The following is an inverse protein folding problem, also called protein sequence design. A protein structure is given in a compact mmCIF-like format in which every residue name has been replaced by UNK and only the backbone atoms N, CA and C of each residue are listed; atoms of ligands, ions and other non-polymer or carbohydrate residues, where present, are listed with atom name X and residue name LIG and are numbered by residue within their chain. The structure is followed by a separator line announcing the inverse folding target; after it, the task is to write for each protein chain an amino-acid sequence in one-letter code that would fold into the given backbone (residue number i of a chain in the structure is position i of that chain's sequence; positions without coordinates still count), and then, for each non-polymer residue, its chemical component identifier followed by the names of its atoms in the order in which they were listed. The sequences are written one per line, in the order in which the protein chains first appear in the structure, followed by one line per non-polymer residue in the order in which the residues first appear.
data_IF_287874788196
#
_entry.id   IF_287874788196
#
_cell.length_a   1.000
_cell.length_b   1.000
_cell.length_c   1.000
_cell.angle_alpha   90.00
_cell.angle_beta   90.00
_cell.angle_gamma   90.00
#
_symmetry.space_group_name_H-M   'P 1'
#
loop_
_entity.id
_entity.type
_entity.pdbx_description
1 polymer ?
#
# COMPACT_ATOMS: atom_id res chain seq x y z
N UNK A 1 16.12 -39.97 -18.80
CA UNK A 1 17.06 -39.04 -17.52
C UNK A 1 16.85 -39.03 -16.13
N UNK A 2 17.56 -38.75 -15.10
CA UNK A 2 17.23 -38.58 -14.26
C UNK A 2 16.81 -37.21 -13.48
N UNK A 3 16.08 -36.47 -13.38
CA UNK A 3 15.72 -35.26 -13.09
C UNK A 3 16.08 -35.00 -11.20
N UNK A 4 16.74 -33.58 -10.83
CA UNK A 4 17.06 -33.57 -9.77
C UNK A 4 15.60 -32.77 -9.10
N UNK A 5 14.97 -33.37 -7.88
CA UNK A 5 13.77 -33.06 -7.55
C UNK A 5 14.07 -31.10 -6.78
N UNK A 6 13.67 -30.19 -7.16
CA UNK A 6 13.55 -28.66 -6.51
C UNK A 6 12.32 -28.76 -5.56
N UNK A 7 12.55 -28.16 -4.51
CA UNK A 7 12.01 -27.92 -3.36
C UNK A 7 12.00 -26.40 -2.99
N UNK A 8 11.17 -25.84 -2.33
CA UNK A 8 11.05 -24.04 -2.49
C UNK A 8 11.71 -24.66 -0.85
N UNK A 9 12.91 -23.89 -1.21
CA UNK A 9 13.83 -23.94 0.55
C UNK A 9 14.66 -23.15 0.25
N UNK A 10 15.32 -21.75 1.02
CA UNK A 10 16.38 -21.18 0.90
C UNK A 10 17.51 -22.27 1.88
N UNK A 11 18.49 -22.56 1.35
CA UNK A 11 19.33 -23.44 2.21
C UNK A 11 20.28 -22.06 2.27
N UNK A 12 20.76 -22.41 3.36
CA UNK A 12 21.69 -21.25 4.30
C UNK A 12 23.30 -21.68 3.30
N UNK A 13 23.71 -22.38 3.34
CA UNK A 13 25.24 -22.45 2.60
C UNK A 13 24.99 -23.58 0.97
N UNK A 14 25.41 -23.47 0.51
CA UNK A 14 26.15 -24.36 -0.94
C UNK A 14 27.20 -25.11 -0.39
N UNK A 15 26.94 -26.44 -0.96
CA UNK A 15 27.81 -27.71 -0.32
C UNK A 15 29.23 -27.14 -1.48
N UNK A 16 30.18 -27.59 -0.70
CA UNK A 16 31.77 -27.08 -2.02
C UNK A 16 31.84 -28.62 -2.00
N UNK A 17 32.42 -29.56 -2.75
CA UNK A 17 33.00 -30.45 -3.51
C UNK A 17 34.00 -30.82 -2.18
N UNK A 18 34.89 -31.39 -2.00
CA UNK A 18 36.30 -31.39 -1.48
C UNK A 18 36.94 -32.83 -2.06
N UNK A 19 38.32 -32.86 -2.24
CA UNK A 19 38.99 -33.67 -2.82
C UNK A 19 38.96 -35.18 -2.10
N UNK A 20 38.29 -35.15 -1.15
CA UNK A 20 38.23 -36.22 -0.45
C UNK A 20 36.83 -36.97 -0.89
N UNK A 21 36.15 -36.55 -1.44
CA UNK A 21 34.28 -36.96 -1.86
C UNK A 21 34.12 -37.63 -2.86
N UNK A 22 33.36 -38.69 -2.79
CA UNK A 22 33.37 -40.22 -3.56
C UNK A 22 32.44 -39.26 -4.68
N UNK A 23 33.11 -39.23 -6.24
CA UNK A 23 32.30 -39.36 -7.27
C UNK A 23 30.99 -39.82 -7.38
N UNK A 24 29.75 -39.33 -6.76
CA UNK A 24 28.54 -40.32 -6.13
C UNK A 24 27.32 -39.66 -6.83
N UNK A 25 26.87 -40.16 -7.95
CA UNK A 25 25.60 -39.81 -8.65
C UNK A 25 24.05 -39.83 -8.32
N UNK A 26 23.39 -39.79 -9.17
CA UNK A 26 21.90 -40.29 -8.38
C UNK A 26 21.30 -38.83 -7.84
N UNK A 27 20.07 -39.18 -7.02
CA UNK A 27 19.04 -38.11 -6.71
C UNK A 27 20.12 -37.57 -5.08
N UNK A 28 20.56 -38.12 -4.67
CA UNK A 28 21.17 -37.85 -3.45
C UNK A 28 22.80 -37.90 -3.01
N UNK A 29 23.05 -38.07 -4.60
CA UNK A 29 24.34 -38.13 -4.79
C UNK A 29 25.43 -36.97 -4.39
N UNK A 30 26.66 -37.16 -3.71
CA UNK A 30 27.69 -35.95 -3.40
C UNK A 30 27.51 -34.98 -4.09
N UNK A 31 28.13 -35.27 -5.84
CA UNK A 31 27.74 -34.69 -6.98
C UNK A 31 26.84 -33.88 -7.09
N UNK A 32 25.68 -34.12 -6.86
CA UNK A 32 24.23 -33.48 -7.33
C UNK A 32 24.20 -32.58 -5.86
N UNK A 33 25.08 -32.48 -4.95
CA UNK A 33 24.40 -31.66 -3.55
C UNK A 33 24.34 -30.04 -4.16
N UNK A 34 25.38 -29.55 -4.66
CA UNK A 34 25.37 -28.36 -4.99
C UNK A 34 24.46 -27.79 -5.88
N UNK A 35 24.34 -28.20 -6.87
CA UNK A 35 23.22 -28.15 -7.80
C UNK A 35 21.89 -28.25 -7.08
N UNK A 36 21.56 -29.58 -6.87
CA UNK A 36 20.00 -29.12 -5.61
C UNK A 36 19.86 -28.28 -4.41
N UNK A 37 21.25 -27.90 -3.99
CA UNK A 37 20.90 -26.63 -3.18
C UNK A 37 20.97 -25.28 -3.78
N UNK A 38 21.60 -25.14 -5.05
CA UNK A 38 21.26 -23.94 -5.62
C UNK A 38 20.17 -23.79 -6.83
N UNK A 39 19.70 -25.26 -6.96
CA UNK A 39 18.32 -25.30 -7.56
C UNK A 39 16.92 -25.05 -6.48
N UNK A 40 16.82 -25.31 -5.37
CA UNK A 40 16.02 -24.84 -4.60
C UNK A 40 16.31 -23.60 -4.09
N UNK A 41 17.31 -22.27 -3.98
CA UNK A 41 17.97 -21.45 -3.48
C UNK A 41 16.95 -20.52 -4.67
N UNK A 42 17.12 -20.81 -6.05
CA UNK A 42 16.56 -20.46 -7.13
C UNK A 42 14.84 -20.42 -7.54
N UNK A 43 14.77 -21.55 -7.35
CA UNK A 43 12.88 -21.68 -6.93
C UNK A 43 12.55 -20.69 -5.77
N UNK A 44 13.08 -20.84 -4.46
CA UNK A 44 12.13 -19.92 -3.17
C UNK A 44 12.69 -18.64 -4.06
N UNK A 45 13.53 -18.11 -4.77
CA UNK A 45 13.80 -16.71 -5.32
C UNK A 45 12.53 -16.18 -6.01
N UNK A 46 12.68 -17.24 -7.16
CA UNK A 46 11.46 -17.17 -8.16
C UNK A 46 10.19 -17.00 -7.33
N UNK A 47 9.96 -18.20 -6.76
CA UNK A 47 8.40 -17.45 -6.12
C UNK A 47 8.28 -16.28 -4.98
N UNK A 48 9.26 -16.10 -4.38
CA UNK A 48 9.18 -14.73 -3.81
C UNK A 48 9.52 -13.54 -4.25
N UNK A 49 9.72 -13.65 -5.47
CA UNK A 49 9.44 -12.23 -6.73
C UNK A 49 8.59 -12.68 -7.41
N UNK A 50 7.63 -13.93 -7.21
CA UNK A 50 5.98 -14.15 -7.57
C UNK A 50 5.20 -12.94 -6.44
N UNK A 51 5.41 -13.41 -4.97
CA UNK A 51 4.89 -13.28 -4.29
C UNK A 51 5.01 -11.74 -4.25
N UNK A 52 6.29 -10.90 -3.94
CA UNK A 52 6.18 -9.64 -4.23
C UNK A 52 5.32 -9.16 -5.41
N UNK A 53 5.72 -9.64 -7.04
CA UNK A 53 4.50 -9.01 -8.05
C UNK A 53 3.21 -9.10 -7.89
N UNK A 54 2.87 -9.85 -6.64
CA UNK A 54 1.75 -9.92 -6.75
C UNK A 54 0.92 -8.99 -5.67
N UNK A 55 1.78 -9.04 -4.50
CA UNK A 55 1.41 -7.82 -3.60
C UNK A 55 1.11 -6.57 -4.14
N UNK A 56 2.38 -6.21 -4.69
CA UNK A 56 2.60 -4.81 -5.69
C UNK A 56 1.01 -4.59 -6.50
N UNK A 57 0.78 -5.85 -7.53
CA UNK A 57 -0.26 -5.61 -8.62
C UNK A 57 -1.64 -5.14 -7.52
N UNK A 58 -1.69 -6.04 -6.18
CA UNK A 58 -3.16 -5.92 -5.24
C UNK A 58 -3.03 -4.27 -5.00
N UNK A 59 -1.68 -3.84 -4.20
CA UNK A 59 -1.62 -2.52 -3.61
C UNK A 59 -1.71 -1.45 -4.85
N UNK A 60 -1.61 -1.89 -6.27
CA UNK A 60 -1.56 -0.87 -7.32
C UNK A 60 -3.08 -0.69 -7.43
N UNK A 61 -3.91 -2.27 -7.30
CA UNK A 61 -5.40 -2.05 -7.66
C UNK A 61 -6.00 -1.61 -6.59
N UNK A 62 -5.86 -1.73 -4.86
CA UNK A 62 -6.51 -0.83 -3.98
C UNK A 62 -6.08 0.87 -4.28
N UNK A 63 -4.80 1.21 -5.15
CA UNK A 63 -5.05 2.84 -5.04
C UNK A 63 -5.44 2.87 -6.57
N UNK A 64 -5.75 2.54 -7.33
CA UNK A 64 -6.68 2.71 -8.64
C UNK A 64 -8.55 2.89 -8.56
N UNK A 65 -8.97 3.50 -7.51
CA UNK A 65 -10.06 3.70 -6.69
C UNK A 65 -10.18 4.99 -7.40
N UNK A 66 -11.31 5.33 -8.36
CA UNK A 66 -11.93 6.40 -8.42
C UNK A 66 -12.62 7.76 -6.99
N UNK A 67 -11.89 8.50 -7.63
CA UNK A 67 -12.30 9.79 -7.09
C UNK A 67 -13.51 9.76 -6.02
N UNK A 68 -13.87 10.40 -4.85
CA UNK A 68 -15.02 10.36 -4.13
C UNK A 68 -15.92 11.53 -4.92
N UNK A 69 -17.12 10.94 -4.86
CA UNK A 69 -18.30 11.95 -5.55
C UNK A 69 -19.10 11.93 -4.26
N UNK A 70 -20.44 12.79 -4.52
CA UNK A 70 -21.63 12.93 -3.15
C UNK A 70 -22.14 11.61 -3.16
N UNK A 71 -21.92 11.02 -4.45
CA UNK A 71 -23.12 9.43 -4.20
C UNK A 71 -22.46 8.35 -4.52
N UNK A 72 -20.92 8.20 -4.56
CA UNK A 72 -20.23 7.17 -5.00
C UNK A 72 -18.85 7.40 -3.64
N UNK A 73 -18.22 6.25 -2.96
CA UNK A 73 -17.50 6.64 -2.54
C UNK A 73 -16.19 6.45 -3.49
N UNK A 74 -14.95 6.94 -2.91
CA UNK A 74 -13.84 7.37 -3.11
C UNK A 74 -12.22 7.71 -2.38
N UNK A 75 -11.77 8.42 -3.11
CA UNK A 75 -10.60 9.06 -2.69
C UNK A 75 -10.79 10.84 -2.83
N UNK A 76 -10.23 11.20 -1.67
CA UNK A 76 -10.94 12.19 -1.60
C UNK A 76 -9.04 13.21 -1.22
N UNK A 77 -8.86 14.67 -1.87
CA UNK A 77 -8.00 15.01 -1.29
C UNK A 77 -8.30 16.10 -0.03
N UNK A 78 -7.25 16.53 0.70
CA UNK A 78 -7.57 17.85 1.99
C UNK A 78 -7.53 19.02 1.15
N UNK A 79 -8.09 19.66 1.83
CA UNK A 79 -7.53 21.43 1.70
C UNK A 79 -7.94 21.81 3.30
N UNK A 80 -6.81 23.26 3.82
CA UNK A 80 -7.40 23.92 4.79
C UNK A 80 -8.05 25.04 4.22
N UNK A 81 -8.02 25.25 2.91
CA UNK A 81 -8.67 26.89 2.82
C UNK A 81 -9.91 27.16 3.48
N UNK A 82 -10.36 28.40 3.70
CA UNK A 82 -11.70 28.50 4.30
C UNK A 82 -13.05 28.79 3.86
N UNK A 83 -12.00 29.35 2.37
CA UNK A 83 -12.96 30.04 1.24
C UNK A 83 -13.02 29.10 -0.27
N UNK A 84 -12.53 27.83 0.23
CA UNK A 84 -12.68 26.93 -1.26
C UNK A 84 -13.98 26.83 -1.77
N UNK A 85 -14.16 26.54 -3.29
CA UNK A 85 -15.35 26.64 -4.26
C UNK A 85 -15.38 24.98 -4.52
N UNK A 86 -14.35 24.67 -4.48
CA UNK A 86 -13.79 23.39 -5.08
C UNK A 86 -14.63 22.39 -4.25
N UNK A 87 -15.22 21.41 -5.37
CA UNK A 87 -16.47 19.95 -4.78
C UNK A 87 -16.05 18.85 -4.56
N UNK A 88 -14.35 18.76 -5.36
CA UNK A 88 -13.28 17.48 -5.14
C UNK A 88 -12.31 17.81 -3.86
N UNK A 89 -12.47 18.61 -2.92
CA UNK A 89 -11.74 18.63 -1.93
C UNK A 89 -12.23 18.29 -0.56
N UNK A 90 -12.14 17.72 0.35
CA UNK A 90 -12.76 17.46 1.36
C UNK A 90 -11.72 18.77 2.87
N UNK A 91 -12.41 19.41 3.43
CA UNK A 91 -12.38 20.23 4.11
C UNK A 91 -11.33 19.80 5.22
N UNK A 92 -10.29 20.12 6.24
CA UNK A 92 -9.58 19.50 7.05
C UNK A 92 -10.08 20.23 8.38
N UNK A 93 -10.27 19.55 9.53
CA UNK A 93 -10.61 20.55 10.39
C UNK A 93 -10.43 21.88 11.28
N UNK A 94 -8.92 22.03 10.44
CA UNK A 94 -8.53 23.33 10.86
C UNK A 94 -9.23 24.30 9.95
N UNK A 95 -9.35 23.98 8.67
CA UNK A 95 -10.49 24.87 8.05
C UNK A 95 -11.88 25.36 8.90
N UNK A 96 -12.14 24.27 8.80
CA UNK A 96 -13.92 23.90 9.62
C UNK A 96 -13.62 25.18 11.03
N UNK A 97 -12.35 24.88 11.93
CA UNK A 97 -12.31 26.07 13.11
C UNK A 97 -12.74 27.62 12.61
N UNK A 98 -11.41 27.17 11.62
CA UNK A 98 -11.07 28.78 11.28
C UNK A 98 -12.05 29.42 10.80
N UNK A 99 -12.93 28.58 10.19
CA UNK A 99 -14.25 29.28 9.47
C UNK A 99 -15.44 29.61 11.10
N UNK A 100 -15.16 28.82 11.78
CA UNK A 100 -16.28 28.73 12.46
C UNK A 100 -15.37 30.10 13.59
N UNK A 101 -14.33 30.28 13.57
CA UNK A 101 -14.22 31.07 15.04
C UNK A 101 -14.02 32.25 13.93
N UNK A 102 -13.82 32.60 12.64
CA UNK A 102 -14.56 33.80 11.84
C UNK A 102 -15.77 34.39 12.22
N UNK A 103 -16.65 33.33 11.67
CA UNK A 103 -18.33 33.25 11.95
C UNK A 103 -18.90 33.48 13.27
N UNK A 104 -18.18 33.50 14.05
CA UNK A 104 -18.31 33.61 15.95
C UNK A 104 -17.71 35.15 16.54
N UNK A 105 -16.43 35.53 15.12
CA UNK A 105 -16.30 36.74 15.29
C UNK A 105 -16.97 38.04 14.80
N UNK A 106 -17.70 37.64 13.87
CA UNK A 106 -18.51 38.47 12.93
C UNK A 106 -20.19 38.61 13.47
N UNK A 107 -20.36 37.34 14.63
CA UNK A 107 -21.89 37.16 14.78
C UNK A 107 -22.23 38.46 15.46
N UNK A 108 -23.42 39.23 15.66
CA UNK A 108 -23.57 40.33 16.60
C UNK A 108 -24.32 38.78 17.93
N UNK A 109 -23.55 39.53 18.88
CA UNK A 109 -24.36 38.95 20.23
C UNK A 109 -25.76 39.13 20.74
N UNK A 110 -26.07 39.93 20.08
CA UNK A 110 -27.71 40.48 20.07
C UNK A 110 -27.94 41.41 18.13
N UNK A 111 -29.16 41.15 17.85
CA UNK A 111 -29.85 42.23 16.47
C UNK A 111 -30.74 42.49 17.63
N UNK A 112 -31.35 44.07 17.25
CA UNK A 112 -32.14 44.50 17.62
C UNK A 112 -33.23 44.88 16.36
N UNK A 113 -34.39 44.79 16.17
CA UNK A 113 -35.22 45.58 14.68
C UNK A 113 -36.08 47.04 15.98
N UNK A 114 -35.82 48.21 15.55
CA UNK A 114 -36.81 48.91 16.33
C UNK A 114 -38.40 48.88 15.29
N UNK A 115 -39.64 49.12 16.12
CA UNK A 115 -40.30 48.25 15.70
C UNK A 115 -41.40 49.01 14.01
N UNK A 116 -40.71 50.28 14.31
CA UNK A 116 -40.51 51.26 12.65
C UNK A 116 -40.60 50.23 11.27
N UNK A 117 -39.30 49.10 11.56
CA UNK A 117 -38.84 48.54 10.62
C UNK A 117 -39.58 47.13 10.54
N UNK A 118 -40.11 46.81 11.83
CA UNK A 118 -41.20 45.86 11.98
C UNK A 118 -42.38 45.90 11.36
N UNK A 119 -43.10 46.44 11.38
CA UNK A 119 -44.31 47.05 10.87
C UNK A 119 -44.70 47.46 9.51
N UNK A 120 -44.69 47.77 8.31
CA UNK A 120 -45.17 48.34 7.63
C UNK A 120 -46.47 49.13 7.10
#
# INVERSE_FOLDING_TARGET
MGNLNETEKWEENIYQLETSDPVLGGADGISNRAPRQLANRTKWLKKKTEEVAQSLAEHARSRNHPDATLTEKGFTQLSSATNSTSETLAATPKAVKAAYALAAGKAPASHTHPWNQITG
#
